data_IF_360762811856
#
_entry.id   IF_360762811856
#
_cell.length_a   1.000
_cell.length_b   1.000
_cell.length_c   1.000
_cell.angle_alpha   90.00
_cell.angle_beta   90.00
_cell.angle_gamma   90.00
#
_symmetry.space_group_name_H-M   'P 1'
#
loop_
_entity.id
_entity.type
_entity.pdbx_description
1 polymer ?
#
# COMPACT_ATOMS: atom_id res chain seq x y z
N UNK A 1 -5.90 9.00 -4.59
CA UNK A 1 -6.08 10.72 -3.71
C UNK A 1 -5.81 10.41 -2.46
N UNK A 2 -6.62 9.48 -1.62
CA UNK A 2 -5.88 9.26 -0.51
C UNK A 2 -4.37 9.47 0.68
N UNK A 3 -3.57 8.64 -0.66
CA UNK A 3 -1.80 8.69 -0.05
C UNK A 3 -1.38 10.05 -0.63
N UNK A 4 -2.07 10.68 -1.38
CA UNK A 4 -1.50 12.21 -1.61
C UNK A 4 -1.86 13.37 -0.57
N UNK A 5 -2.55 12.89 -0.13
CA UNK A 5 -3.54 14.13 1.01
C UNK A 5 -2.52 13.50 2.16
N UNK A 6 -2.33 12.29 2.65
CA UNK A 6 -1.76 12.08 3.83
C UNK A 6 -0.17 12.62 3.40
N UNK A 7 0.58 12.55 2.76
CA UNK A 7 2.14 13.32 1.76
C UNK A 7 2.11 14.81 2.12
N UNK A 8 0.85 15.12 1.39
CA UNK A 8 0.67 16.92 1.43
C UNK A 8 0.26 17.45 3.04
N UNK A 9 -0.06 16.67 3.93
CA UNK A 9 -0.43 16.72 5.14
C UNK A 9 0.92 16.70 6.42
N UNK A 10 1.98 15.58 5.68
CA UNK A 10 3.03 15.68 6.61
C UNK A 10 3.85 17.42 7.15
N UNK A 11 3.52 18.19 6.21
CA UNK A 11 4.29 18.97 6.08
C UNK A 11 5.70 18.96 5.88
N UNK A 12 6.07 18.12 5.00
CA UNK A 12 7.62 17.57 4.76
C UNK A 12 7.51 17.56 2.99
N UNK A 13 7.54 18.45 2.28
CA UNK A 13 7.51 18.39 0.92
C UNK A 13 8.22 17.75 0.00
N UNK A 14 9.82 17.37 0.27
CA UNK A 14 10.85 16.43 0.14
C UNK A 14 10.20 15.36 0.33
N UNK A 15 10.31 14.59 1.04
CA UNK A 15 9.45 13.69 1.21
C UNK A 15 8.39 12.92 0.84
N UNK A 16 7.57 14.11 0.78
CA UNK A 16 6.24 13.73 -0.24
C UNK A 16 6.20 13.37 -1.32
N UNK A 17 7.17 13.86 -2.18
CA UNK A 17 7.67 13.72 -3.64
C UNK A 17 8.73 12.60 -3.74
N UNK A 18 9.72 12.40 -2.74
CA UNK A 18 10.14 10.80 -2.76
C UNK A 18 9.11 9.80 -2.70
N UNK A 19 8.19 9.90 -1.69
CA UNK A 19 6.86 9.08 -1.84
C UNK A 19 5.93 9.20 -2.74
N UNK A 20 5.69 9.92 -3.29
CA UNK A 20 4.87 9.70 -4.72
C UNK A 20 6.32 9.17 -5.88
N UNK A 21 6.85 9.72 -6.18
CA UNK A 21 8.27 9.03 -6.96
C UNK A 21 8.28 7.47 -6.87
N UNK A 22 8.72 6.89 -5.58
CA UNK A 22 8.27 5.39 -5.63
C UNK A 22 7.12 4.80 -5.43
N UNK A 23 5.60 5.66 -4.92
CA UNK A 23 4.74 4.87 -4.99
C UNK A 23 4.27 4.94 -6.93
N UNK A 24 4.61 5.48 -7.47
CA UNK A 24 4.16 5.40 -9.16
C UNK A 24 5.13 4.66 -9.84
N UNK A 25 6.47 3.93 -9.17
CA UNK A 25 7.06 2.91 -9.48
C UNK A 25 6.30 1.85 -9.02
N UNK A 26 5.98 1.09 -8.44
CA UNK A 26 5.38 0.74 -7.12
C UNK A 26 3.65 0.00 -8.16
N UNK A 27 2.87 1.32 -8.83
CA UNK A 27 1.59 1.16 -9.28
C UNK A 27 1.57 -0.02 -9.76
N UNK A 28 1.71 -0.57 -10.57
CA UNK A 28 1.80 -1.80 -11.81
C UNK A 28 1.53 -3.02 -10.58
N UNK A 29 2.53 -3.08 -9.80
CA UNK A 29 2.28 -3.80 -8.97
C UNK A 29 0.95 -4.38 -7.56
N UNK A 30 0.46 -2.95 -7.67
CA UNK A 30 -0.50 -2.44 -6.54
C UNK A 30 -1.40 -2.82 -7.42
N UNK A 31 -1.90 -2.73 -8.53
CA UNK A 31 -2.96 -3.01 -9.60
C UNK A 31 -3.07 -4.90 -9.56
N UNK A 32 -2.02 -5.64 -9.47
CA UNK A 32 -1.77 -7.14 -9.67
C UNK A 32 -2.34 -7.23 -8.55
N UNK A 33 -1.93 -7.13 -7.33
CA UNK A 33 -1.81 -7.34 -5.66
C UNK A 33 -3.86 -7.20 -5.66
N UNK A 34 -4.17 -6.39 -6.24
CA UNK A 34 -5.56 -5.86 -5.77
C UNK A 34 -6.67 -6.86 -6.46
N UNK A 35 -5.84 -7.73 -7.72
CA UNK A 35 -6.69 -8.83 -8.19
C UNK A 35 -6.28 -9.88 -7.19
N UNK A 36 -5.64 -10.27 -5.96
CA UNK A 36 -6.16 -11.41 -5.50
C UNK A 36 -7.45 -11.22 -4.26
N UNK A 37 -8.17 -12.11 -3.84
CA UNK A 37 -9.76 -12.74 -3.34
C UNK A 37 -9.34 -11.76 -2.13
N UNK A 38 -10.40 -10.92 -2.10
CA UNK A 38 -10.66 -9.94 -0.64
C UNK A 38 -9.72 -9.00 -0.19
N UNK A 39 -8.56 -8.84 -1.07
CA UNK A 39 -7.48 -7.88 -1.22
C UNK A 39 -8.07 -6.41 -0.92
N UNK A 40 -9.16 -5.96 -1.59
CA UNK A 40 -9.63 -4.78 -1.68
C UNK A 40 -10.36 -4.36 -0.32
N UNK A 41 -11.55 -5.03 -0.13
CA UNK A 41 -11.90 -4.83 1.12
C UNK A 41 -10.72 -5.05 2.24
N UNK A 42 -9.83 -5.60 2.28
CA UNK A 42 -9.02 -5.91 3.48
C UNK A 42 -7.89 -4.20 3.30
N UNK A 43 -7.77 -3.10 2.32
CA UNK A 43 -7.09 -2.67 1.78
C UNK A 43 -7.83 -1.07 2.27
N UNK A 44 -9.68 -1.40 2.37
CA UNK A 44 -10.47 0.02 2.70
C UNK A 44 -10.56 -0.53 4.44
N UNK A 45 -10.57 -1.41 4.89
CA UNK A 45 -10.46 -1.43 6.34
C UNK A 45 -9.09 -1.05 6.88
N UNK A 46 -7.72 -1.44 6.19
CA UNK A 46 -6.54 -0.68 6.73
C UNK A 46 -6.77 0.61 6.46
N UNK A 47 -7.55 1.36 5.68
CA UNK A 47 -7.60 3.00 5.40
C UNK A 47 -8.64 3.45 6.03
N UNK A 48 -9.82 2.80 7.00
CA UNK A 48 -10.24 3.20 7.82
C UNK A 48 -9.81 3.20 9.18
N UNK A 49 -8.59 2.24 9.68
CA UNK A 49 -7.82 2.42 10.42
C UNK A 49 -6.80 3.52 10.18
N UNK A 50 -6.20 3.70 9.57
CA UNK A 50 -5.51 5.01 9.42
C UNK A 50 -5.92 6.06 9.51
N UNK A 51 -6.80 6.38 8.91
CA UNK A 51 -7.91 7.49 9.09
C UNK A 51 -8.56 7.65 10.49
N UNK A 52 -9.13 6.68 11.21
CA UNK A 52 -9.16 7.02 12.86
C UNK A 52 -8.08 7.43 13.35
N UNK A 53 -6.65 6.21 13.63
CA UNK A 53 -5.58 7.00 13.50
C UNK A 53 -5.11 8.65 14.05
N UNK A 54 -5.53 8.68 12.30
CA UNK A 54 -4.81 10.42 12.20
C UNK A 54 -5.85 11.54 12.99
N UNK A 55 -7.37 11.00 12.56
CA UNK A 55 -8.29 11.85 13.48
C UNK A 55 -8.29 11.54 15.06
N UNK A 56 -7.45 10.83 15.82
CA UNK A 56 -7.22 10.35 17.06
C UNK A 56 -6.15 11.38 17.42
N UNK A 57 -5.05 11.53 16.60
CA UNK A 57 -3.91 11.94 16.84
C UNK A 57 -2.71 11.14 17.46
N UNK A 58 -3.18 9.75 17.45
CA UNK A 58 -2.66 8.56 17.39
C UNK A 58 -1.85 8.43 16.56
N UNK A 59 -0.19 9.35 16.42
CA UNK A 59 0.90 8.94 15.49
C UNK A 59 1.27 7.47 15.60
N UNK A 60 1.53 6.92 16.58
CA UNK A 60 2.44 5.41 16.42
C UNK A 60 1.69 4.85 15.68
N UNK A 61 -0.32 4.73 16.12
CA UNK A 61 -0.87 3.78 15.33
C UNK A 61 -1.20 4.20 13.99
N UNK A 62 -1.41 5.36 13.29
CA UNK A 62 -0.78 5.86 12.16
C UNK A 62 0.32 5.24 11.74
N UNK A 63 1.38 5.92 11.93
CA UNK A 63 2.85 5.46 11.44
C UNK A 63 2.70 3.86 11.28
N UNK A 64 2.27 2.86 12.04
CA UNK A 64 2.44 1.32 11.97
C UNK A 64 1.44 0.84 10.85
N UNK A 65 0.01 1.55 11.22
CA UNK A 65 -0.54 1.25 10.21
C UNK A 65 -0.90 1.17 8.95
N UNK A 66 0.29 2.61 8.50
CA UNK A 66 0.49 2.76 7.36
C UNK A 66 1.62 2.20 6.61
N UNK A 67 2.97 1.87 7.49
CA UNK A 67 4.21 0.91 7.41
C UNK A 67 3.04 -0.93 6.49
N UNK A 68 2.44 -1.33 7.97
CA UNK A 68 1.73 -2.47 7.72
C UNK A 68 0.70 -2.25 6.31
N UNK A 69 0.07 -1.75 5.57
CA UNK A 69 -0.53 -1.55 5.03
C UNK A 69 0.22 -1.58 3.18
N UNK A 70 1.41 -0.95 3.57
CA UNK A 70 2.63 -0.84 2.56
C UNK A 70 3.01 -2.04 2.30
N UNK A 71 3.81 -3.12 3.74
CA UNK A 71 4.80 -4.04 3.50
C UNK A 71 4.01 -5.03 3.34
N UNK A 72 2.16 -5.21 3.86
CA UNK A 72 1.53 -6.29 3.43
C UNK A 72 1.41 -6.04 1.65
N UNK A 73 1.72 -5.17 1.10
CA UNK A 73 1.93 -5.39 -0.11
C UNK A 73 2.66 -6.27 -0.81
N UNK A 74 4.03 -6.32 -0.26
CA UNK A 74 5.08 -7.57 -0.61
C UNK A 74 4.88 -8.74 -0.11
N UNK A 75 4.49 -8.90 0.93
CA UNK A 75 4.27 -10.49 1.21
C UNK A 75 3.53 -11.37 0.39
N UNK A 76 2.05 -10.92 0.51
CA UNK A 76 1.24 -11.53 -0.75
C UNK A 76 1.49 -11.05 -2.21
N UNK A 77 2.27 -10.27 -2.26
CA UNK A 77 3.17 -10.29 -3.48
C UNK A 77 3.67 -11.85 -4.22
N UNK A 78 4.93 -11.88 -2.90
CA UNK A 78 5.60 -13.00 -2.94
C UNK A 78 4.84 -14.15 -3.52
N UNK A 79 3.67 -14.60 -2.06
CA UNK A 79 2.49 -15.38 -2.56
C UNK A 79 2.52 -15.44 -3.84
N UNK A 80 1.92 -14.31 -5.00
CA UNK A 80 1.07 -13.84 -5.97
C UNK A 80 2.28 -14.67 -6.95
N UNK A 81 3.43 -14.03 -7.33
CA UNK A 81 4.53 -14.94 -8.00
C UNK A 81 4.72 -16.09 -7.56
N UNK A 82 4.66 -16.73 -6.72
CA UNK A 82 4.90 -18.36 -6.49
C UNK A 82 3.44 -18.95 -6.99
N UNK A 83 2.62 -18.36 -6.84
CA UNK A 83 1.51 -18.74 -7.57
C UNK A 83 1.31 -19.18 -8.89
N UNK A 84 1.94 -17.81 -9.40
CA UNK A 84 1.61 -17.58 -11.14
C UNK A 84 3.24 -18.48 -11.56
N UNK A 85 4.54 -18.68 -10.84
CA UNK A 85 5.54 -19.60 -11.20
C UNK A 85 4.73 -21.45 -11.33
N UNK A 86 4.66 -21.49 -10.08
CA UNK A 86 3.67 -22.75 -10.11
C UNK A 86 2.29 -23.04 -11.38
N UNK A 87 1.45 -22.29 -11.52
CA UNK A 87 0.56 -22.05 -12.99
C UNK A 87 1.25 -22.42 -14.20
N UNK A 88 2.48 -21.94 -14.74
CA UNK A 88 3.24 -21.84 -16.02
C UNK A 88 2.55 -20.17 -17.09
N UNK A 89 2.31 -19.37 -15.70
CA UNK A 89 1.73 -18.43 -16.88
C UNK A 89 3.82 -17.37 -16.44
N UNK A 90 4.30 -17.10 -17.10
CA UNK A 90 4.56 -15.80 -17.27
C UNK A 90 4.70 -14.60 -16.19
N UNK A 91 5.54 -13.90 -15.22
CA UNK A 91 5.35 -12.84 -15.04
C UNK A 91 5.54 -11.78 -15.62
N UNK A 92 4.12 -11.12 -15.77
CA UNK A 92 4.39 -9.86 -17.04
C UNK A 92 5.43 -8.53 -15.97
N UNK A 93 6.51 -8.65 -16.83
CA UNK A 93 7.23 -7.37 -16.92
C UNK A 93 7.11 -6.34 -16.46
#
# INVERSE_FOLDING_TARGET
EFHRLIYKASGNSFLAAEAIRLQKRLRPFRRLQLRARGRLRQSMEEHAVILKALESGNADLAASTLRDHVAVQGERFHDLLASYEKSGRQVPA
#
